data_IF_237599038828
#
_entry.id   IF_237599038828
#
_cell.length_a   1.000
_cell.length_b   1.000
_cell.length_c   1.000
_cell.angle_alpha   90.00
_cell.angle_beta   90.00
_cell.angle_gamma   90.00
#
_symmetry.space_group_name_H-M   'P 1'
#
loop_
_entity.id
_entity.type
_entity.pdbx_description
1 polymer ?
#
# COMPACT_ATOMS: atom_id res chain seq x y z
N UNK A 1 1.08 -25.80 27.34
CA UNK A 1 1.43 -24.81 25.80
C UNK A 1 2.52 -25.92 25.14
N UNK A 2 2.48 -26.39 24.15
CA UNK A 2 3.77 -26.98 23.51
C UNK A 2 3.72 -26.63 21.90
N UNK A 3 4.55 -25.59 21.33
CA UNK A 3 4.34 -25.76 19.34
C UNK A 3 5.54 -26.03 19.39
N UNK A 4 5.01 -27.12 17.98
CA UNK A 4 6.26 -27.96 17.19
C UNK A 4 5.97 -27.44 15.97
N UNK A 5 7.00 -27.30 14.81
CA UNK A 5 6.71 -27.03 13.55
C UNK A 5 7.59 -28.23 12.65
N UNK A 6 7.06 -28.54 11.78
CA UNK A 6 7.66 -29.44 10.70
C UNK A 6 7.80 -28.44 9.44
N UNK A 7 9.17 -29.11 8.74
CA UNK A 7 9.48 -27.89 7.91
C UNK A 7 10.03 -29.03 6.55
N UNK A 8 9.48 -28.72 5.94
CA UNK A 8 9.54 -29.59 4.43
C UNK A 8 10.04 -28.35 3.31
N UNK A 9 10.79 -29.10 2.45
CA UNK A 9 10.91 -28.39 0.89
C UNK A 9 10.09 -28.82 0.08
N UNK A 10 8.83 -27.52 -0.73
CA UNK A 10 8.53 -27.98 -2.04
C UNK A 10 8.39 -27.21 -2.91
N UNK A 11 9.46 -27.60 -3.90
CA UNK A 11 9.87 -26.65 -4.94
C UNK A 11 10.37 -26.00 -4.66
N UNK A 12 9.81 -24.70 -4.84
CA UNK A 12 11.04 -23.26 -4.55
C UNK A 12 10.12 -22.70 -3.20
N UNK A 13 9.18 -23.68 -2.62
CA UNK A 13 8.38 -22.68 -1.37
C UNK A 13 9.15 -23.57 -0.23
N UNK A 14 9.33 -23.00 0.99
CA UNK A 14 9.82 -23.82 2.20
C UNK A 14 7.96 -23.69 2.84
N UNK A 15 7.82 -25.19 3.09
CA UNK A 15 6.36 -25.63 3.96
C UNK A 15 6.42 -25.82 5.43
N UNK A 16 5.94 -25.30 6.11
CA UNK A 16 6.02 -25.20 7.44
C UNK A 16 4.76 -25.58 7.83
N UNK A 17 4.81 -26.86 8.57
CA UNK A 17 3.05 -27.17 9.15
C UNK A 17 3.44 -26.84 10.89
N UNK A 18 2.50 -26.32 11.31
CA UNK A 18 2.27 -25.50 12.92
C UNK A 18 1.57 -26.69 13.47
N UNK A 19 1.93 -26.95 14.92
CA UNK A 19 0.79 -27.17 15.69
C UNK A 19 1.03 -26.82 17.24
N UNK A 20 -0.01 -26.49 17.27
CA UNK A 20 -0.30 -25.77 19.02
C UNK A 20 -0.81 -26.90 20.23
N UNK A 21 -0.94 -26.97 20.91
CA UNK A 21 -1.28 -27.70 21.94
C UNK A 21 -1.54 -27.46 23.24
N UNK A 22 -2.24 -27.17 24.18
CA UNK A 22 -2.02 -26.50 25.79
C UNK A 22 -2.96 -27.81 26.19
N UNK A 23 -2.30 -28.20 27.00
CA UNK A 23 -2.02 -29.92 27.73
C UNK A 23 -2.56 -29.21 29.65
N UNK A 24 -2.82 -27.87 29.57
CA UNK A 24 -2.87 -27.41 31.52
C UNK A 24 -3.73 -25.87 31.37
N UNK A 25 -4.29 -25.49 30.81
CA UNK A 25 -4.75 -24.53 30.99
C UNK A 25 -6.30 -24.45 30.04
N UNK A 26 -7.28 -23.69 30.76
CA UNK A 26 -8.52 -23.19 29.66
C UNK A 26 -8.19 -22.20 29.80
N UNK A 27 -7.90 -21.86 28.20
CA UNK A 27 -8.03 -20.58 27.57
C UNK A 27 -9.36 -20.35 26.64
N UNK A 28 -10.53 -20.14 27.59
CA UNK A 28 -11.45 -19.64 26.61
C UNK A 28 -11.64 -18.74 26.36
N UNK A 29 -10.78 -17.63 25.92
CA UNK A 29 -10.63 -16.27 25.04
C UNK A 29 -10.28 -16.59 23.94
N UNK A 30 -10.92 -16.11 22.63
CA UNK A 30 -10.46 -16.03 21.33
C UNK A 30 -9.69 -14.79 21.60
N UNK A 31 -8.23 -14.92 21.12
CA UNK A 31 -7.51 -13.88 20.61
C UNK A 31 -6.69 -13.96 19.69
N UNK A 32 -5.89 -12.89 18.95
CA UNK A 32 -5.20 -12.66 17.69
C UNK A 32 -3.84 -13.06 18.23
N UNK A 33 -3.45 -14.26 17.29
CA UNK A 33 -2.18 -14.86 17.11
C UNK A 33 -1.02 -14.59 16.02
N UNK A 34 -0.51 -14.23 15.94
CA UNK A 34 1.30 -14.33 14.83
C UNK A 34 1.29 -15.44 14.82
N UNK A 35 1.40 -15.85 13.58
CA UNK A 35 2.14 -17.21 13.57
C UNK A 35 2.04 -17.61 12.08
N UNK A 36 3.54 -17.93 11.33
CA UNK A 36 4.59 -17.34 12.32
C UNK A 36 5.05 -15.76 12.36
N UNK A 37 5.78 -15.27 13.14
CA UNK A 37 6.92 -14.18 12.68
C UNK A 37 7.58 -14.07 11.98
N UNK A 38 8.11 -13.73 11.23
CA UNK A 38 9.25 -14.17 9.95
C UNK A 38 10.23 -12.78 10.12
N UNK A 39 11.26 -13.11 10.56
CA UNK A 39 12.19 -11.95 10.88
C UNK A 39 13.04 -11.74 9.70
N UNK A 40 13.30 -10.83 9.51
CA UNK A 40 14.50 -9.97 8.35
C UNK A 40 15.18 -8.81 9.29
N UNK A 41 16.77 -9.15 8.83
CA UNK A 41 17.55 -8.02 8.70
C UNK A 41 17.18 -6.77 8.06
N UNK A 42 17.62 -5.60 8.37
CA UNK A 42 17.05 -4.30 8.67
C UNK A 42 17.16 -3.52 7.50
N UNK A 43 17.67 -3.92 6.55
CA UNK A 43 17.49 -3.61 4.99
C UNK A 43 16.54 -3.72 4.36
N UNK A 44 15.67 -5.16 4.47
CA UNK A 44 14.51 -5.62 4.09
C UNK A 44 12.98 -5.09 4.92
N UNK A 45 12.57 -3.59 4.32
CA UNK A 45 12.00 -3.08 4.96
C UNK A 45 11.00 -2.77 4.41
N UNK A 46 10.59 -3.11 3.01
CA UNK A 46 9.45 -2.88 2.41
C UNK A 46 8.25 -3.41 2.58
N UNK A 47 6.94 -3.63 3.02
CA UNK A 47 6.10 -4.52 3.18
C UNK A 47 5.44 -4.76 1.89
N UNK A 48 4.60 -5.59 1.31
CA UNK A 48 4.01 -5.45 0.30
C UNK A 48 2.68 -7.05 0.14
N UNK A 49 1.94 -6.59 -0.42
CA UNK A 49 0.78 -7.47 -0.68
C UNK A 49 -0.24 -6.73 -1.89
N UNK A 50 -1.30 -7.39 -2.18
CA UNK A 50 -2.37 -7.16 -2.68
C UNK A 50 -3.56 -6.59 -2.15
N UNK A 51 -3.78 -5.82 -1.98
CA UNK A 51 -5.20 -5.10 -1.45
C UNK A 51 -6.00 -4.19 -2.69
N UNK A 52 -6.57 -5.14 -3.49
CA UNK A 52 -7.85 -4.77 -5.03
C UNK A 52 -8.59 -5.69 -4.29
N UNK A 53 -9.99 -5.32 -5.44
CA UNK A 53 -11.18 -5.74 -5.36
C UNK A 53 -11.46 -7.08 -6.21
N UNK A 54 -10.11 -7.37 -6.78
CA UNK A 54 -10.30 -8.63 -7.81
C UNK A 54 -9.13 -9.40 -7.61
N UNK A 55 -9.08 -10.35 -6.56
CA UNK A 55 -7.95 -11.26 -5.78
C UNK A 55 -7.99 -12.25 -6.58
N UNK A 56 -6.10 -12.47 -7.19
CA UNK A 56 -6.00 -13.46 -8.09
C UNK A 56 -5.61 -13.16 -9.34
N UNK A 57 -6.00 -11.69 -9.96
CA UNK A 57 -5.86 -11.16 -11.16
C UNK A 57 -4.44 -10.17 -11.61
N UNK A 58 -3.41 -10.70 -11.04
CA UNK A 58 -2.26 -10.18 -11.24
C UNK A 58 -2.30 -8.75 -11.62
N UNK A 59 -3.22 -7.93 -10.87
CA UNK A 59 -3.08 -6.63 -10.73
C UNK A 59 -1.58 -5.93 -10.14
N UNK A 60 -1.81 -4.63 -9.88
CA UNK A 60 -0.51 -4.20 -9.09
C UNK A 60 -0.51 -4.37 -7.65
N UNK A 61 0.43 -5.31 -6.94
CA UNK A 61 0.71 -5.22 -5.65
C UNK A 61 1.11 -3.61 -4.80
N UNK A 62 0.34 -3.33 -3.95
CA UNK A 62 0.46 -2.43 -2.91
C UNK A 62 1.75 -2.48 -1.82
N UNK A 63 2.43 -1.35 -1.90
CA UNK A 63 3.21 -1.52 -0.50
C UNK A 63 2.38 -0.48 0.61
N UNK A 64 2.74 -1.20 1.37
CA UNK A 64 2.20 -0.91 3.09
C UNK A 64 3.04 -0.16 3.55
N UNK A 65 2.67 1.43 3.91
CA UNK A 65 3.21 2.20 4.90
C UNK A 65 2.18 2.69 6.17
N UNK A 66 3.53 2.83 7.33
CA UNK A 66 2.63 3.28 8.01
C UNK A 66 3.78 4.14 9.14
N UNK A 67 2.98 5.65 10.22
CA UNK A 67 4.00 5.88 10.57
C UNK A 67 4.61 5.53 12.25
N UNK A 68 3.74 4.26 12.39
CA UNK A 68 4.05 3.80 13.54
C UNK A 68 5.09 2.65 13.13
N UNK A 69 6.08 2.12 13.97
CA UNK A 69 6.68 0.61 13.65
C UNK A 69 5.85 -0.50 13.42
N UNK A 70 4.98 -0.46 14.33
CA UNK A 70 4.10 -1.50 14.58
C UNK A 70 2.49 -1.35 13.78
N UNK A 71 2.17 -1.88 12.72
CA UNK A 71 0.74 -1.60 12.29
C UNK A 71 0.06 -3.20 11.54
N UNK A 72 -0.78 -3.17 11.75
CA UNK A 72 -1.77 -4.25 10.81
C UNK A 72 -2.51 -3.80 9.98
N UNK A 73 -2.54 -4.85 8.93
CA UNK A 73 -2.64 -4.33 7.59
C UNK A 73 -3.76 -5.59 7.20
N UNK A 74 -4.62 -5.58 6.13
CA UNK A 74 -5.93 -6.47 5.59
C UNK A 74 -5.73 -6.65 4.27
N UNK A 75 -4.91 -7.75 3.47
CA UNK A 75 -4.75 -7.52 2.07
C UNK A 75 -5.79 -8.60 1.76
N UNK A 76 -6.27 -8.55 0.54
CA UNK A 76 -7.44 -9.17 -0.01
C UNK A 76 -6.66 -10.63 -0.13
N UNK A 77 -5.19 -11.15 -0.61
CA UNK A 77 -4.65 -12.21 -1.27
C UNK A 77 -4.21 -12.79 0.04
N UNK A 78 -3.50 -13.91 0.17
CA UNK A 78 -3.31 -14.70 1.10
C UNK A 78 -1.77 -14.52 1.44
N UNK A 79 -0.92 -13.77 0.98
CA UNK A 79 0.02 -13.46 0.87
C UNK A 79 0.74 -12.35 0.82
N UNK A 80 2.00 -12.00 1.81
CA UNK A 80 2.57 -10.78 1.55
C UNK A 80 4.03 -11.13 1.92
N UNK A 81 5.16 -10.32 1.67
CA UNK A 81 6.27 -10.27 1.13
C UNK A 81 6.86 -8.84 1.92
N UNK A 82 8.14 -9.05 2.62
CA UNK A 82 8.61 -8.09 3.10
C UNK A 82 10.01 -8.13 2.15
N UNK A 83 10.50 -7.24 1.13
CA UNK A 83 11.39 -6.92 0.61
C UNK A 83 12.40 -5.53 0.63
N UNK A 84 13.60 -5.63 0.09
CA UNK A 84 14.61 -4.42 0.60
C UNK A 84 14.40 -3.66 -0.91
N UNK A 85 15.22 -2.57 -1.17
CA UNK A 85 14.93 -1.38 -2.04
C UNK A 85 15.38 -1.51 -3.27
N UNK A 86 15.97 -3.09 -3.77
CA UNK A 86 15.93 -3.68 -4.93
C UNK A 86 15.01 -4.41 -5.07
N UNK A 87 13.73 -5.25 -4.76
CA UNK A 87 12.78 -5.92 -4.55
C UNK A 87 13.17 -7.25 -4.34
N UNK A 88 14.02 -7.53 -3.21
CA UNK A 88 14.52 -9.13 -3.24
C UNK A 88 14.16 -9.05 -1.16
N UNK A 89 13.43 -10.36 -1.14
CA UNK A 89 13.24 -10.53 0.15
C UNK A 89 13.07 -11.89 0.35
N UNK A 90 11.52 -11.76 1.29
CA UNK A 90 11.24 -12.99 1.28
C UNK A 90 9.23 -12.52 1.51
N UNK A 91 8.73 -13.98 1.20
CA UNK A 91 6.75 -13.48 1.15
C UNK A 91 6.65 -14.90 2.03
N UNK A 92 5.92 -14.24 2.96
CA UNK A 92 4.51 -15.26 3.90
C UNK A 92 3.41 -15.38 3.18
N UNK A 93 3.24 -17.03 3.00
CA UNK A 93 1.64 -16.96 2.40
C UNK A 93 1.17 -18.15 3.00
N UNK A 94 -0.30 -17.46 3.51
CA UNK A 94 -0.86 -18.23 4.17
C UNK A 94 -2.39 -18.69 3.92
N UNK A 95 -2.52 -19.94 3.41
CA UNK A 95 -3.28 -20.97 2.28
C UNK A 95 -4.97 -20.65 2.44
N UNK A 96 -4.83 -20.47 3.97
CA UNK A 96 -6.07 -20.83 4.63
C UNK A 96 -6.64 -19.86 5.75
N UNK A 97 -6.37 -18.66 5.69
CA UNK A 97 -7.21 -17.79 6.80
C UNK A 97 -8.50 -18.68 7.38
N UNK A 98 -9.33 -19.19 6.64
CA UNK A 98 -10.84 -18.97 7.08
C UNK A 98 -11.11 -20.60 7.90
N UNK A 99 -9.68 -21.18 7.80
CA UNK A 99 -10.02 -22.76 8.95
C UNK A 99 -9.26 -23.22 9.92
N UNK A 100 -8.84 -21.95 10.51
CA UNK A 100 -8.15 -21.63 12.13
C UNK A 100 -9.72 -21.87 13.03
N UNK A 101 -10.97 -21.83 12.73
CA UNK A 101 -12.09 -21.41 13.40
C UNK A 101 -12.80 -21.07 12.47
N UNK A 102 -13.87 -21.95 11.73
CA UNK A 102 -15.19 -20.91 11.20
C UNK A 102 -16.06 -20.15 12.27
N UNK A 103 -16.30 -19.01 12.12
CA UNK A 103 -17.29 -18.05 12.58
C UNK A 103 -16.71 -16.88 13.28
N UNK A 104 -15.83 -16.00 12.96
CA UNK A 104 -15.05 -15.01 13.82
C UNK A 104 -14.98 -13.98 11.84
N UNK A 105 -15.29 -12.96 12.05
CA UNK A 105 -14.75 -12.05 10.98
C UNK A 105 -13.38 -12.18 10.51
N UNK A 106 -13.61 -13.04 9.13
CA UNK A 106 -12.26 -13.65 8.82
C UNK A 106 -11.28 -12.85 7.66
N UNK A 107 -11.12 -11.81 8.08
CA UNK A 107 -10.51 -10.30 6.80
C UNK A 107 -8.84 -11.09 7.08
N UNK A 108 -8.31 -11.54 6.37
CA UNK A 108 -6.94 -11.58 5.84
C UNK A 108 -6.62 -10.92 6.76
N UNK A 109 -5.85 -11.23 7.77
CA UNK A 109 -4.75 -10.29 8.26
C UNK A 109 -3.95 -10.81 8.45
N UNK A 110 -2.50 -9.23 8.50
CA UNK A 110 -0.99 -9.38 9.36
C UNK A 110 -0.65 -8.05 10.08
N UNK A 111 0.31 -8.85 10.38
CA UNK A 111 1.15 -7.35 10.99
C UNK A 111 2.28 -7.74 10.57
N UNK A 112 3.38 -6.32 10.70
CA UNK A 112 4.67 -6.15 10.44
C UNK A 112 5.17 -5.00 11.66
N UNK A 113 6.48 -5.45 11.73
CA UNK A 113 7.09 -4.59 12.50
C UNK A 113 8.42 -3.53 10.87
N UNK A 114 8.30 -2.78 10.26
CA UNK A 114 9.21 -2.16 10.35
C UNK A 114 9.99 -0.87 11.10
N UNK A 115 11.28 -1.10 11.40
CA UNK A 115 12.15 -0.02 11.42
C UNK A 115 12.80 0.80 10.26
N UNK A 116 12.29 2.51 10.59
CA UNK A 116 12.88 3.19 9.96
C UNK A 116 14.30 4.15 10.04
N UNK A 117 15.30 3.80 9.43
CA UNK A 117 16.93 4.88 9.15
C UNK A 117 16.95 6.23 10.40
N UNK A 118 16.05 6.22 10.77
CA UNK A 118 15.50 7.36 11.47
C UNK A 118 14.99 7.32 13.00
N UNK A 119 14.75 6.18 13.38
CA UNK A 119 14.89 5.49 14.59
C UNK A 119 15.93 5.88 15.86
N UNK A 120 17.07 5.57 14.61
CA UNK A 120 18.41 5.13 15.82
C UNK A 120 19.33 6.48 16.37
N UNK A 121 18.54 8.07 15.99
CA UNK A 121 19.42 8.97 16.60
C UNK A 121 19.26 9.04 18.37
N UNK A 122 18.18 8.32 18.73
CA UNK A 122 18.12 8.69 20.35
C UNK A 122 18.65 8.03 21.06
N UNK A 123 19.03 6.39 20.83
CA UNK A 123 19.04 5.55 21.45
C UNK A 123 20.82 5.76 21.86
N UNK A 124 21.12 6.32 22.63
CA UNK A 124 22.67 6.29 23.37
C UNK A 124 23.63 5.27 24.10
N UNK A 125 23.36 4.34 23.43
CA UNK A 125 23.78 3.15 24.04
C UNK A 125 23.54 1.96 22.73
N UNK A 126 24.64 1.24 22.02
CA UNK A 126 24.91 0.55 21.22
C UNK A 126 24.19 -0.90 20.99
N UNK A 127 23.06 -0.32 20.18
CA UNK A 127 21.77 -1.05 19.26
C UNK A 127 22.84 -1.87 18.43
N UNK A 128 23.36 -2.88 18.28
CA UNK A 128 24.05 -3.62 17.14
C UNK A 128 23.22 -4.98 17.02
N UNK A 129 21.61 -4.93 17.33
CA UNK A 129 20.88 -5.71 17.35
C UNK A 129 19.48 -5.32 17.04
N UNK A 130 18.95 -4.19 16.90
CA UNK A 130 17.82 -3.04 17.35
C UNK A 130 16.99 -3.30 16.23
N UNK A 131 17.31 -3.39 14.91
CA UNK A 131 16.74 -3.17 13.33
C UNK A 131 15.92 -4.43 12.84
N UNK A 132 15.03 -5.57 13.91
CA UNK A 132 14.65 -6.59 13.09
C UNK A 132 13.22 -6.04 12.19
N UNK A 133 13.45 -6.28 11.01
CA UNK A 133 11.62 -6.25 10.83
C UNK A 133 11.14 -7.58 10.41
N UNK A 134 9.51 -7.36 10.60
CA UNK A 134 8.71 -8.85 10.53
C UNK A 134 7.91 -8.96 9.97
N UNK A 135 7.42 -9.63 9.21
CA UNK A 135 5.98 -10.12 9.11
C UNK A 135 5.28 -11.33 9.51
N UNK A 136 3.95 -11.06 10.12
CA UNK A 136 3.13 -11.91 10.75
C UNK A 136 1.68 -12.34 10.05
N UNK A 137 1.00 -13.20 9.42
CA UNK A 137 -0.57 -13.92 9.47
C UNK A 137 -0.80 -13.65 10.90
N UNK A 138 -2.22 -13.13 10.81
CA UNK A 138 -2.37 -12.73 11.99
C UNK A 138 -4.04 -13.59 12.06
N UNK A 139 -4.46 -14.69 12.91
CA UNK A 139 -5.29 -15.54 13.23
C UNK A 139 -5.58 -15.65 14.68
N UNK A 140 -7.26 -15.36 14.83
CA UNK A 140 -7.70 -15.56 15.75
C UNK A 140 -8.43 -16.80 15.98
N UNK A 141 -7.76 -17.40 17.21
CA UNK A 141 -8.60 -18.32 18.03
C UNK A 141 -8.07 -18.87 19.45
N UNK A 142 -8.74 -19.70 20.08
CA UNK A 142 -8.83 -19.99 21.59
C UNK A 142 -8.05 -21.27 21.56
N UNK A 143 -7.67 -22.18 22.39
CA UNK A 143 -7.28 -23.11 22.45
C UNK A 143 -7.62 -23.51 23.50
N UNK A 144 -8.89 -24.70 23.78
CA UNK A 144 -9.14 -25.46 25.25
C UNK A 144 -8.22 -26.67 25.82
N UNK A 145 -8.18 -26.16 26.83
CA UNK A 145 -7.44 -28.11 27.76
C UNK A 145 -7.50 -29.23 26.93
N UNK A 146 -6.19 -29.75 26.30
CA UNK A 146 -6.59 -31.27 25.40
C UNK A 146 -6.54 -30.81 23.93
N UNK A 147 -7.17 -29.70 23.58
CA UNK A 147 -7.08 -29.12 22.05
C UNK A 147 -5.54 -29.03 21.22
N UNK A 148 -5.75 -29.21 20.18
CA UNK A 148 -4.61 -28.89 19.40
C UNK A 148 -5.10 -28.23 17.98
N UNK A 149 -4.67 -27.24 18.08
CA UNK A 149 -4.62 -25.79 16.27
C UNK A 149 -3.16 -26.65 15.63
N UNK A 150 -3.24 -27.06 14.34
CA UNK A 150 -2.88 -27.41 13.41
C UNK A 150 -2.88 -26.49 12.06
N UNK A 151 -1.68 -25.73 11.50
CA UNK A 151 -2.27 -25.03 10.22
C UNK A 151 -1.02 -25.15 9.60
N UNK A 152 -0.79 -24.09 8.44
CA UNK A 152 0.29 -24.23 7.69
C UNK A 152 0.67 -23.07 7.11
N UNK A 153 2.33 -22.57 7.24
CA UNK A 153 2.35 -21.36 6.14
C UNK A 153 3.36 -21.74 5.15
N UNK A 154 3.58 -21.09 3.99
CA UNK A 154 4.69 -21.07 3.02
C UNK A 154 5.36 -20.01 3.54
N UNK A 155 6.68 -20.29 2.87
CA UNK A 155 7.73 -19.26 2.80
C UNK A 155 8.45 -19.19 1.12
N UNK A 156 8.64 -18.26 0.28
CA UNK A 156 9.85 -18.00 -0.47
C UNK A 156 10.55 -16.90 -0.66
N UNK A 157 12.05 -16.98 -1.40
CA UNK A 157 13.07 -15.80 -1.26
C UNK A 157 12.95 -15.66 -2.59
N UNK A 158 13.18 -14.21 -2.89
CA UNK A 158 13.67 -14.18 -4.35
C UNK A 158 13.61 -12.47 -4.69
N UNK A 159 13.30 -12.26 -5.89
CA UNK A 159 12.93 -10.79 -6.43
C UNK A 159 11.46 -10.97 -6.28
N UNK A 160 10.30 -10.08 -5.95
CA UNK A 160 8.97 -9.65 -6.03
C UNK A 160 8.30 -10.53 -7.13
N UNK A 161 9.19 -9.81 -8.04
CA UNK A 161 8.12 -10.26 -9.21
C UNK A 161 7.95 -11.86 -9.38
N UNK A 162 9.13 -12.32 -9.21
CA UNK A 162 9.50 -13.82 -9.67
C UNK A 162 8.33 -14.52 -8.39
N UNK A 163 8.87 -14.09 -7.01
CA UNK A 163 8.12 -15.14 -5.68
C UNK A 163 6.81 -14.71 -6.13
N UNK A 164 5.95 -13.89 -6.51
CA UNK A 164 4.64 -13.50 -7.00
C UNK A 164 4.20 -14.34 -8.12
N UNK A 165 4.92 -14.51 -9.03
CA UNK A 165 4.33 -15.55 -9.78
C UNK A 165 4.60 -16.93 -9.83
N UNK A 166 5.47 -17.59 -8.78
CA UNK A 166 5.54 -18.95 -8.25
C UNK A 166 4.51 -18.78 -7.03
N UNK A 167 3.94 -17.89 -6.58
CA UNK A 167 3.05 -17.44 -5.42
C UNK A 167 1.45 -18.00 -6.11
N UNK A 168 1.41 -16.73 -7.39
CA UNK A 168 0.02 -17.15 -8.01
C UNK A 168 0.23 -18.26 -8.91
N UNK A 169 1.18 -19.01 -9.54
CA UNK A 169 1.01 -20.39 -10.22
C UNK A 169 0.67 -21.75 -8.89
N UNK A 170 0.77 -21.42 -8.52
CA UNK A 170 1.08 -22.22 -6.77
C UNK A 170 -0.19 -22.26 -6.06
N UNK A 171 -0.73 -20.86 -5.71
CA UNK A 171 -1.78 -21.03 -4.78
C UNK A 171 -3.27 -20.39 -5.16
N UNK A 172 -3.30 -19.65 -6.52
CA UNK A 172 -4.37 -19.05 -7.06
C UNK A 172 -5.33 -20.35 -7.34
N UNK A 173 -6.55 -19.79 -7.17
CA UNK A 173 -7.46 -20.78 -7.62
C UNK A 173 -7.64 -21.31 -8.88
N UNK A 174 -8.03 -22.45 -9.03
CA UNK A 174 -8.01 -23.25 -10.70
C UNK A 174 -8.65 -22.28 -11.68
N UNK A 175 -9.84 -21.78 -11.56
CA UNK A 175 -10.74 -20.70 -11.83
C UNK A 175 -10.65 -19.79 -11.30
N UNK A 176 -9.75 -18.35 -12.14
CA UNK A 176 -9.49 -16.89 -11.61
C UNK A 176 -10.43 -16.15 -13.00
N UNK A 177 -11.76 -15.55 -12.38
CA UNK A 177 -12.28 -14.75 -13.38
C UNK A 177 -12.35 -13.34 -12.95
N UNK A 178 -11.04 -12.74 -13.71
CA UNK A 178 -10.84 -11.37 -13.78
C UNK A 178 -12.10 -10.75 -14.82
N UNK A 179 -12.49 -9.51 -14.24
CA UNK A 179 -12.77 -8.34 -15.38
C UNK A 179 -12.02 -8.67 -16.29
N UNK A 180 -12.71 -8.63 -17.68
CA UNK A 180 -12.01 -8.15 -18.60
C UNK A 180 -11.42 -6.47 -19.00
N UNK A 181 -10.36 -5.82 -18.92
CA UNK A 181 -10.82 -4.45 -18.84
C UNK A 181 -11.83 -4.11 -20.13
N UNK A 182 -12.83 -3.15 -19.55
CA UNK A 182 -13.12 -2.81 -20.86
C UNK A 182 -12.88 -1.07 -20.69
N UNK A 183 -11.83 -1.02 -21.52
CA UNK A 183 -10.88 0.50 -21.08
C UNK A 183 -12.13 1.65 -21.53
N UNK A 184 -13.26 1.15 -21.92
CA UNK A 184 -14.39 2.33 -22.06
C UNK A 184 -15.00 2.80 -20.96
N UNK A 185 -14.88 2.00 -19.92
CA UNK A 185 -15.29 2.11 -18.35
C UNK A 185 -14.33 2.42 -17.52
N UNK A 186 -13.00 2.79 -17.54
CA UNK A 186 -12.00 3.55 -16.94
C UNK A 186 -12.51 4.50 -16.50
N UNK A 187 -12.52 4.80 -14.87
CA UNK A 187 -13.09 6.27 -14.48
C UNK A 187 -11.61 7.23 -14.36
N UNK A 188 -11.68 7.71 -15.38
CA UNK A 188 -10.83 8.90 -15.73
C UNK A 188 -11.04 9.94 -15.30
N UNK A 189 -10.52 10.90 -14.39
CA UNK A 189 -10.67 11.83 -13.82
C UNK A 189 -9.34 13.01 -13.71
N UNK A 190 -9.37 14.26 -13.93
CA UNK A 190 -8.27 15.39 -14.18
C UNK A 190 -7.01 14.60 -13.42
N UNK A 191 -5.99 14.87 -13.71
CA UNK A 191 -4.66 14.99 -13.33
C UNK A 191 -4.42 16.51 -12.79
N UNK A 192 -4.59 16.84 -11.82
CA UNK A 192 -4.06 18.32 -11.97
C UNK A 192 -2.76 18.71 -11.27
N UNK A 193 -2.63 19.56 -11.33
CA UNK A 193 -1.07 20.54 -10.68
C UNK A 193 -1.28 21.76 -10.04
N UNK A 194 -0.70 22.04 -9.11
CA UNK A 194 -0.22 22.72 -8.63
C UNK A 194 1.06 23.35 -7.76
N UNK A 195 1.15 24.64 -7.37
CA UNK A 195 2.35 25.34 -7.51
C UNK A 195 2.23 26.08 -5.76
N UNK A 196 3.04 26.23 -4.82
CA UNK A 196 3.33 26.39 -3.62
C UNK A 196 4.23 27.73 -3.67
N UNK A 197 3.97 29.27 -3.83
CA UNK A 197 5.26 29.54 -3.79
C UNK A 197 6.06 29.89 -2.46
N UNK A 198 5.91 29.64 -1.23
CA UNK A 198 6.37 29.61 0.28
C UNK A 198 7.25 27.67 0.14
N UNK A 199 6.21 27.16 -0.39
CA UNK A 199 7.58 25.98 -0.39
C UNK A 199 8.60 25.57 -1.54
N UNK A 200 8.01 26.37 -2.65
CA UNK A 200 8.47 26.18 -4.28
C UNK A 200 8.84 24.84 -4.55
N UNK A 201 7.28 24.28 -4.34
CA UNK A 201 6.92 22.86 -4.68
C UNK A 201 5.70 22.84 -5.76
N UNK A 202 5.55 21.57 -6.56
CA UNK A 202 4.58 21.53 -6.93
C UNK A 202 3.86 20.11 -6.86
N UNK A 203 2.76 20.47 -6.71
CA UNK A 203 1.92 19.08 -6.20
C UNK A 203 1.13 18.90 -7.16
N UNK A 204 1.27 18.05 -7.43
CA UNK A 204 0.13 16.60 -8.64
C UNK A 204 -1.29 15.76 -7.44
N UNK A 205 -2.13 16.00 -8.24
CA UNK A 205 -3.17 15.64 -7.75
C UNK A 205 -3.97 15.35 -8.72
N UNK A 206 -4.98 13.90 -8.25
CA UNK A 206 -6.56 13.45 -8.98
C UNK A 206 -7.80 14.14 -8.03
N UNK A 207 -7.54 14.03 -6.69
CA UNK A 207 -8.74 14.41 -5.89
C UNK A 207 -8.27 15.86 -5.28
N UNK A 208 -9.33 16.54 -5.94
CA UNK A 208 -9.39 18.02 -5.48
C UNK A 208 -10.03 18.86 -3.84
N UNK A 209 -11.06 17.71 -3.42
CA UNK A 209 -11.15 17.93 -2.27
C UNK A 209 -10.47 17.08 -1.06
N UNK A 210 -9.69 16.17 -1.38
CA UNK A 210 -9.38 15.72 -0.05
C UNK A 210 -7.71 16.00 0.19
N UNK A 211 -7.47 17.16 -0.72
CA UNK A 211 -5.97 17.34 -0.23
C UNK A 211 -5.81 18.98 0.24
N UNK A 212 -6.92 19.69 -0.12
CA UNK A 212 -6.86 21.22 0.42
C UNK A 212 -7.61 21.07 1.72
N UNK A 213 -8.17 20.31 2.47
CA UNK A 213 -8.47 20.11 3.91
C UNK A 213 -6.77 19.82 4.81
N UNK A 214 -6.17 19.77 4.31
CA UNK A 214 -5.00 19.53 4.80
C UNK A 214 -3.60 20.75 4.54
N UNK A 215 -3.81 21.68 5.65
CA UNK A 215 -3.53 23.11 5.92
C UNK A 215 -3.50 23.84 5.86
N UNK A 216 -3.89 24.80 5.70
CA UNK A 216 -4.47 26.81 5.29
C UNK A 216 -3.08 27.01 5.47
N UNK A 217 -2.02 26.74 5.97
CA UNK A 217 -0.76 27.37 6.08
C UNK A 217 0.26 27.45 4.47
N UNK A 218 0.08 26.87 3.71
CA UNK A 218 1.37 26.34 2.54
C UNK A 218 0.60 26.95 1.45
N UNK A 219 -0.76 27.18 1.13
CA UNK A 219 -1.77 27.91 -0.07
C UNK A 219 -0.83 27.39 -1.41
N UNK A 220 -1.65 25.98 -2.15
CA UNK A 220 -1.10 25.67 -3.30
C UNK A 220 -2.09 26.09 -4.33
N UNK A 221 -1.67 27.25 -5.28
CA UNK A 221 -2.59 27.32 -6.52
C UNK A 221 -2.83 26.76 -7.82
N UNK A 222 -3.43 26.31 -7.99
CA UNK A 222 -3.99 25.31 -9.14
C UNK A 222 -3.49 26.20 -10.54
N UNK A 223 -2.25 25.03 -11.17
CA UNK A 223 -1.97 25.59 -12.35
C UNK A 223 -2.85 25.51 -13.86
N UNK A 224 -3.20 23.94 -13.29
CA UNK A 224 -3.59 23.40 -14.64
C UNK A 224 -4.15 22.03 -14.90
N UNK A 225 -5.26 21.33 -15.77
CA UNK A 225 -4.94 19.79 -15.74
C UNK A 225 -3.82 19.74 -16.67
N UNK A 226 -2.89 18.37 -16.14
CA UNK A 226 -1.99 18.04 -17.16
C UNK A 226 -2.54 16.67 -18.29
N UNK A 227 -4.01 16.21 -17.92
CA UNK A 227 -4.29 15.13 -18.60
C UNK A 227 -5.44 14.49 -17.70
N UNK A 228 -5.98 13.12 -17.73
CA UNK A 228 -6.45 12.06 -17.09
C UNK A 228 -5.72 11.30 -16.62
N UNK A 229 -6.06 10.80 -15.56
CA UNK A 229 -5.33 9.41 -14.29
C UNK A 229 -6.52 8.53 -14.53
N UNK A 230 -6.40 7.33 -14.15
CA UNK A 230 -7.42 6.21 -13.47
C UNK A 230 -7.15 6.36 -12.32
N UNK A 231 -8.36 6.36 -11.18
CA UNK A 231 -8.42 5.79 -9.90
C UNK A 231 -8.38 4.38 -9.50
N UNK A 232 -9.08 3.49 -10.60
CA UNK A 232 -8.71 2.27 -10.09
C UNK A 232 -7.79 1.27 -11.31
N UNK A 233 -6.95 0.21 -10.99
CA UNK A 233 -6.03 -0.03 -11.34
C UNK A 233 -6.38 -0.85 -12.30
N UNK A 234 -6.11 -1.36 -13.94
CA UNK A 234 -6.51 -2.59 -14.53
C UNK A 234 -4.50 -2.76 -15.47
N UNK A 235 -5.17 -3.57 -15.90
CA UNK A 235 -3.88 -4.66 -16.63
C UNK A 235 -3.04 -3.75 -17.86
N UNK A 236 -1.94 -4.30 -16.88
CA UNK A 236 -1.12 -3.52 -17.48
C UNK A 236 -0.80 -1.69 -17.41
N UNK A 237 -1.33 -1.19 -16.35
CA UNK A 237 -1.37 -0.15 -15.35
C UNK A 237 -0.17 -0.03 -14.52
N UNK A 238 0.49 0.81 -13.88
CA UNK A 238 1.28 0.75 -13.10
C UNK A 238 0.93 2.68 -11.67
N UNK A 239 1.00 1.94 -11.11
CA UNK A 239 0.55 3.28 -9.86
C UNK A 239 1.44 4.38 -10.23
N UNK A 240 0.99 5.98 -10.35
CA UNK A 240 2.10 6.65 -10.16
C UNK A 240 1.96 7.48 -8.15
N UNK A 241 2.91 6.48 -8.00
CA UNK A 241 3.43 6.92 -6.30
C UNK A 241 4.15 8.53 -5.65
N UNK A 242 3.19 8.89 -5.00
CA UNK A 242 3.37 10.25 -4.31
C UNK A 242 4.25 10.22 -3.23
N UNK A 243 5.46 10.38 -3.04
CA UNK A 243 6.02 10.53 -1.63
C UNK A 243 6.39 11.94 -1.54
N UNK A 244 6.61 12.49 0.12
CA UNK A 244 6.29 13.32 0.33
C UNK A 244 7.73 13.78 1.20
N UNK A 245 8.58 14.74 1.33
CA UNK A 245 9.93 14.77 1.84
C UNK A 245 9.36 16.31 2.96
N UNK A 246 9.34 15.69 4.33
CA UNK A 246 9.09 16.48 5.80
C UNK A 246 10.00 18.02 5.71
N UNK A 247 11.07 17.48 5.18
CA UNK A 247 12.26 18.41 5.74
C UNK A 247 12.46 19.67 4.47
N UNK A 248 11.90 19.42 3.14
CA UNK A 248 12.26 20.12 2.44
C UNK A 248 10.74 20.68 2.05
N UNK A 249 9.26 19.90 2.25
CA UNK A 249 8.66 20.34 2.07
C UNK A 249 7.74 20.00 0.31
N UNK A 250 8.74 19.08 -0.21
CA UNK A 250 8.80 18.49 -1.87
C UNK A 250 8.46 17.31 -1.95
N UNK A 251 7.82 17.25 -2.96
CA UNK A 251 7.06 15.96 -3.59
C UNK A 251 7.26 15.61 -4.61
N UNK A 252 7.74 13.92 -4.47
CA UNK A 252 8.32 13.23 -6.09
C UNK A 252 6.62 12.33 -6.07
N UNK A 253 6.90 11.84 -7.76
CA UNK A 253 6.21 11.43 -8.15
C UNK A 253 6.88 10.28 -8.59
N UNK A 254 6.51 8.89 -8.93
CA UNK A 254 7.28 7.84 -9.77
C UNK A 254 6.09 6.56 -10.09
N UNK A 255 6.55 6.18 -10.93
CA UNK A 255 5.90 4.57 -11.48
C UNK A 255 6.83 3.57 -11.28
N UNK A 256 7.91 4.25 -11.44
CA UNK A 256 9.52 2.75 -11.52
C UNK A 256 9.43 2.46 -9.71
N UNK A 257 8.96 1.32 -9.49
CA UNK A 257 9.01 0.63 -8.32
C UNK A 257 10.29 0.48 -7.34
N UNK A 258 11.30 0.67 -7.77
CA UNK A 258 12.54 0.72 -7.56
C UNK A 258 13.45 2.16 -7.57
N UNK A 259 12.72 2.91 -8.03
CA UNK A 259 13.13 4.33 -8.19
C UNK A 259 12.63 4.89 -6.45
N UNK A 260 13.30 4.35 -5.51
CA UNK A 260 13.32 5.40 -4.05
C UNK A 260 14.11 6.34 -3.90
N UNK A 261 13.42 7.68 -3.71
CA UNK A 261 13.96 8.95 -3.36
C UNK A 261 14.60 9.53 -2.48
N UNK A 262 15.92 9.23 -2.16
CA UNK A 262 16.47 9.17 -1.53
C UNK A 262 15.81 8.75 -0.02
N UNK A 263 16.82 8.59 1.71
CA UNK A 263 15.97 7.96 2.57
C UNK A 263 15.01 8.96 3.52
N UNK A 264 15.29 10.26 3.06
CA UNK A 264 13.98 11.46 3.81
C UNK A 264 12.40 11.39 2.84
N UNK A 265 12.02 10.86 2.10
CA UNK A 265 11.11 10.97 1.28
C UNK A 265 10.26 9.97 1.70
N UNK A 266 8.73 10.31 2.23
CA UNK A 266 8.02 9.17 2.13
C UNK A 266 6.65 8.70 1.75
N UNK A 267 6.50 7.53 1.24
CA UNK A 267 5.66 7.01 1.08
C UNK A 267 3.96 7.98 1.38
N UNK A 268 3.66 8.59 0.52
CA UNK A 268 2.14 9.07 1.04
C UNK A 268 0.82 8.27 0.84
N UNK A 269 0.62 8.12 -0.50
CA UNK A 269 -0.05 7.14 -1.23
C UNK A 269 0.13 6.98 -3.11
N UNK A 270 -0.59 6.75 -3.62
CA UNK A 270 -0.60 6.68 -4.86
C UNK A 270 -1.87 7.92 -5.06
N UNK A 271 -1.16 8.67 -6.57
CA UNK A 271 -2.20 10.01 -6.93
C UNK A 271 -2.88 8.81 -8.34
N UNK A 272 -3.21 7.46 -8.41
CA UNK A 272 -3.22 7.58 -9.39
C UNK A 272 -2.95 6.13 -10.12
N UNK A 273 -3.59 5.82 -11.75
CA UNK A 273 -2.94 4.87 -12.54
C UNK A 273 -2.70 5.39 -13.70
N UNK A 274 -1.79 4.77 -14.24
CA UNK A 274 -1.12 5.17 -15.07
C UNK A 274 -0.95 4.30 -16.05
N UNK A 275 -0.31 4.61 -17.50
CA UNK A 275 0.10 3.52 -18.33
C UNK A 275 1.49 3.64 -18.37
N UNK A 276 2.30 2.31 -17.95
CA UNK A 276 3.82 2.21 -18.52
C UNK A 276 4.26 2.73 -20.02
N UNK A 277 3.88 1.98 -20.82
CA UNK A 277 4.07 2.42 -22.07
C UNK A 277 2.79 3.17 -23.04
N UNK A 278 3.47 3.83 -24.39
CA UNK A 278 2.55 4.72 -24.87
C UNK A 278 1.40 3.42 -25.13
N UNK A 279 -0.25 3.57 -24.96
CA UNK A 279 -1.13 2.79 -26.03
C UNK A 279 -1.77 3.63 -26.38
N UNK A 280 -1.97 3.94 -27.41
CA UNK A 280 -2.95 5.06 -28.38
C UNK A 280 -4.04 4.15 -28.86
N UNK A 281 -4.17 2.90 -28.39
CA UNK A 281 -5.43 2.42 -28.87
C UNK A 281 -6.52 2.63 -27.66
N UNK A 282 -5.89 2.40 -26.59
CA UNK A 282 -6.78 2.88 -24.93
C UNK A 282 -6.48 4.76 -25.00
N UNK A 283 -5.59 5.29 -25.65
CA UNK A 283 -5.86 6.78 -25.63
C UNK A 283 -4.78 7.08 -24.48
N UNK A 284 -4.30 6.22 -24.00
CA UNK A 284 -3.37 6.76 -22.67
C UNK A 284 -1.76 6.60 -23.22
N UNK A 285 -1.36 8.06 -24.01
CA UNK A 285 -0.63 8.14 -25.26
C UNK A 285 0.48 9.45 -24.76
N UNK A 286 -0.29 10.33 -23.77
CA UNK A 286 0.52 11.75 -23.40
C UNK A 286 1.43 11.17 -22.03
N UNK A 287 2.70 11.53 -22.38
CA UNK A 287 4.06 11.29 -21.61
C UNK A 287 3.74 12.20 -20.53
N UNK A 288 4.08 11.81 -19.39
CA UNK A 288 4.34 12.78 -18.15
C UNK A 288 6.18 12.99 -17.81
N UNK A 289 6.49 13.86 -18.17
CA UNK A 289 7.89 14.11 -18.06
C UNK A 289 7.91 14.71 -16.73
N UNK A 290 9.18 14.64 -15.71
CA UNK A 290 9.78 14.90 -14.90
C UNK A 290 11.16 16.06 -15.17
N UNK A 291 10.71 17.01 -14.13
CA UNK A 291 12.41 18.13 -14.36
C UNK A 291 12.20 18.49 -13.08
N UNK A 292 13.98 18.54 -12.90
CA UNK A 292 14.14 18.30 -11.94
C UNK A 292 14.90 20.44 -10.97
N UNK A 293 14.80 21.12 -10.80
CA UNK A 293 15.39 22.30 -10.41
C UNK A 293 16.23 21.96 -9.27
N UNK A 294 17.77 22.04 -9.59
CA UNK A 294 19.14 21.59 -8.37
C UNK A 294 18.99 23.07 -7.78
N UNK A 295 18.53 23.75 -7.97
CA UNK A 295 18.40 25.10 -7.34
C UNK A 295 17.54 25.57 -6.18
N UNK A 296 16.30 25.34 -6.22
CA UNK A 296 14.94 25.17 -5.23
C UNK A 296 14.77 23.87 -4.46
N UNK A 297 15.60 22.30 -5.06
CA UNK A 297 15.14 21.23 -4.59
C UNK A 297 13.93 20.81 -5.42
N UNK A 298 13.02 21.78 -6.68
CA UNK A 298 11.63 21.48 -6.84
C UNK A 298 11.63 20.10 -7.90
N UNK A 299 10.53 19.38 -8.40
CA UNK A 299 10.35 18.56 -9.29
C UNK A 299 8.64 18.98 -9.89
N UNK A 300 9.24 19.32 -10.97
CA UNK A 300 8.07 19.80 -11.83
C UNK A 300 7.71 18.96 -12.98
N UNK A 301 6.12 18.73 -12.95
CA UNK A 301 5.41 17.51 -13.49
C UNK A 301 4.56 17.83 -14.63
N UNK A 302 5.19 17.58 -16.07
CA UNK A 302 4.21 18.10 -17.42
C UNK A 302 3.63 17.24 -18.56
N UNK A 303 3.24 17.30 -18.67
CA UNK A 303 2.68 16.90 -20.12
C UNK A 303 3.00 17.63 -21.33
N UNK A 304 3.76 18.55 -21.12
CA UNK A 304 3.95 19.67 -22.59
C UNK A 304 5.74 19.18 -22.34
N UNK A 305 6.43 18.78 -23.28
CA UNK A 305 7.68 18.50 -23.29
C UNK A 305 8.21 20.05 -23.39
N UNK A 306 7.54 20.82 -24.27
CA UNK A 306 8.08 22.02 -24.39
C UNK A 306 7.74 23.24 -23.06
N UNK A 307 7.12 23.01 -22.11
CA UNK A 307 7.44 23.28 -21.10
C UNK A 307 8.03 23.51 -19.91
N UNK A 308 9.31 23.13 -20.78
CA UNK A 308 10.75 23.47 -20.29
C UNK A 308 10.90 24.70 -20.46
N UNK A 309 10.82 24.50 -18.56
CA UNK A 309 11.15 26.99 -18.77
C UNK A 309 12.85 26.86 -18.72
N UNK A 310 12.88 27.18 -19.81
CA UNK A 310 13.93 27.25 -19.98
C UNK A 310 14.97 28.55 -19.57
N UNK A 311 14.09 29.25 -19.16
CA UNK A 311 14.83 30.07 -18.01
C UNK A 311 15.02 30.17 -16.56
N UNK A 312 14.46 28.95 -16.18
CA UNK A 312 14.24 28.94 -14.74
C UNK A 312 14.81 27.74 -13.76
N UNK A 313 15.95 27.38 -14.46
CA UNK A 313 16.39 26.75 -14.09
C UNK A 313 16.54 24.69 -13.96
N UNK A 314 15.34 24.15 -14.17
CA UNK A 314 14.63 22.94 -14.46
C UNK A 314 15.52 22.24 -15.49
N UNK A 315 15.86 21.13 -15.13
CA UNK A 315 16.79 20.22 -16.06
C UNK A 315 15.76 18.71 -16.29
N UNK A 316 15.48 18.23 -17.96
CA UNK A 316 14.84 16.74 -17.68
C UNK A 316 15.76 15.62 -16.93
N UNK A 317 14.78 15.33 -16.10
CA UNK A 317 15.27 13.73 -15.13
C UNK A 317 14.47 12.99 -15.71
N UNK A 318 15.64 11.62 -15.89
CA UNK A 318 15.46 10.29 -16.00
C UNK A 318 13.89 10.04 -15.54
N UNK A 319 13.12 9.22 -16.18
CA UNK A 319 11.73 7.86 -16.09
C UNK A 319 11.94 7.17 -15.89
N UNK A 320 11.13 6.22 -16.14
CA UNK A 320 10.67 4.94 -16.33
C UNK A 320 10.95 4.16 -17.96
N UNK A 321 10.87 5.57 -18.61
CA UNK A 321 10.72 4.89 -20.18
C UNK A 321 11.81 5.74 -21.14
N UNK A 322 11.54 4.44 -21.97
CA UNK A 322 12.57 5.07 -23.21
C UNK A 322 12.39 6.78 -23.93
N UNK A 323 11.76 7.40 -23.73
CA UNK A 323 11.40 8.66 -23.88
C UNK A 323 11.70 9.45 -22.77
N UNK A 324 12.08 9.30 -21.47
CA UNK A 324 12.33 9.81 -20.36
C UNK A 324 11.08 10.30 -19.63
N UNK A 325 9.85 9.84 -20.15
CA UNK A 325 8.87 10.08 -19.35
C UNK A 325 8.66 9.45 -18.44
N UNK A 326 7.89 9.66 -16.96
CA UNK A 326 7.76 8.61 -15.37
C UNK A 326 6.07 7.98 -16.11
N UNK A 327 5.98 7.86 -17.49
CA UNK A 327 4.19 6.86 -17.67
C UNK A 327 3.54 8.19 -18.64
N UNK A 328 2.33 7.48 -19.01
CA UNK A 328 1.48 7.80 -19.75
C UNK A 328 0.29 8.04 -19.54
N UNK A 329 -0.64 9.48 -19.66
CA UNK A 329 -1.76 9.52 -19.23
C UNK A 329 -2.85 9.50 -20.56
N UNK A 330 -3.80 10.05 -20.30
CA UNK A 330 -4.84 10.38 -21.05
C UNK A 330 -5.09 11.39 -21.01
N UNK A 331 -5.13 12.27 -22.66
CA UNK A 331 -4.87 13.70 -23.24
C UNK A 331 -6.91 14.27 -22.77
N UNK A 332 -6.98 15.71 -22.26
CA UNK A 332 -7.75 16.42 -22.52
C UNK A 332 -7.72 17.13 -24.07
N UNK A 333 -9.11 17.39 -24.63
CA UNK A 333 -10.58 17.09 -24.59
C UNK A 333 -11.59 16.47 -25.77
N UNK A 334 -12.28 15.74 -25.49
CA UNK A 334 -12.88 14.89 -26.33
C UNK A 334 -13.47 13.62 -26.26
N UNK A 335 -14.19 13.62 -25.42
CA UNK A 335 -15.50 12.63 -25.51
C UNK A 335 -15.33 10.76 -25.07
N UNK A 336 -15.13 10.39 -24.07
CA UNK A 336 -16.21 8.90 -23.62
C UNK A 336 -17.28 9.91 -23.03
N UNK A 337 -18.20 9.38 -23.49
CA UNK A 337 -19.75 9.66 -23.19
C UNK A 337 -19.70 9.15 -21.70
N UNK A 338 -19.71 10.73 -20.96
CA UNK A 338 -20.54 9.83 -19.63
C UNK A 338 -22.02 9.39 -19.72
N UNK A 339 -21.24 8.37 -19.69
CA UNK A 339 -23.04 7.56 -19.40
C UNK A 339 -23.22 8.35 -17.94
N UNK A 340 -24.08 9.13 -18.38
CA UNK A 340 -25.40 10.07 -17.40
C UNK A 340 -25.80 9.09 -16.51
N UNK A 341 -25.30 7.97 -15.38
CA UNK A 341 -25.73 6.94 -14.79
C UNK A 341 -25.53 7.95 -13.64
N UNK A 342 -26.51 8.90 -13.51
CA UNK A 342 -26.89 9.37 -11.99
C UNK A 342 -26.23 8.44 -10.74
N UNK A 343 -25.09 8.01 -10.60
CA UNK A 343 -25.24 7.37 -9.35
C UNK A 343 -26.14 8.19 -8.16
N UNK A 344 -27.34 7.73 -7.86
CA UNK A 344 -28.32 7.90 -6.94
C UNK A 344 -27.72 7.74 -5.43
N UNK A 345 -26.94 8.78 -4.90
CA UNK A 345 -26.39 8.54 -4.13
C UNK A 345 -27.55 8.27 -2.83
N UNK A 346 -28.26 7.42 -2.89
CA UNK A 346 -28.85 7.05 -1.61
C UNK A 346 -27.91 7.78 -0.20
N UNK A 347 -28.76 8.69 0.22
CA UNK A 347 -28.18 9.20 1.62
C UNK A 347 -28.11 8.32 1.97
N UNK A 348 -27.26 7.49 3.08
CA UNK A 348 -27.50 6.69 4.00
C UNK A 348 -27.33 7.67 4.82
N UNK A 349 -28.57 8.27 5.57
CA UNK A 349 -29.20 8.64 6.58
C UNK A 349 -28.00 8.09 7.98
N UNK A 350 -27.43 8.46 8.37
CA UNK A 350 -26.90 7.71 9.45
C UNK A 350 -27.99 8.63 10.57
N UNK A 351 -28.43 7.91 11.00
CA UNK A 351 -29.60 8.22 12.27
C UNK A 351 -28.53 8.30 13.38
N UNK A 352 -28.56 9.91 13.69
CA UNK A 352 -27.65 10.35 14.76
C UNK A 352 -28.29 9.83 16.15
N UNK A 353 -27.88 8.71 16.34
CA UNK A 353 -28.19 8.60 17.97
C UNK A 353 -27.64 9.31 18.51
N UNK A 354 -27.98 10.16 19.09
CA UNK A 354 -28.18 10.95 20.39
C UNK A 354 -27.74 10.52 21.34
N UNK A 355 -26.16 10.81 21.66
CA UNK A 355 -25.77 10.02 22.82
C UNK A 355 -25.62 11.76 23.61
N UNK A 356 -26.24 11.43 24.47
CA UNK A 356 -26.62 12.36 25.21
C UNK A 356 -25.76 12.21 26.52
N UNK A 357 -24.49 13.10 26.80
CA UNK A 357 -23.81 12.32 27.80
C UNK A 357 -24.16 12.43 28.66
N UNK A 358 -24.15 11.47 30.02
CA UNK A 358 -24.29 11.30 31.46
C UNK A 358 -23.24 11.65 31.70
N UNK A 359 -22.89 12.25 32.28
CA UNK A 359 -22.06 13.20 33.81
C UNK A 359 -22.27 11.71 34.58
N UNK A 360 -21.34 10.85 34.83
CA UNK A 360 -21.20 9.93 36.08
C UNK A 360 -20.62 10.74 37.33
N UNK A 361 -20.86 11.52 37.88
CA UNK A 361 -20.33 11.95 39.45
C UNK A 361 -20.02 10.68 39.65
N UNK A 362 -18.88 10.87 40.21
CA UNK A 362 -18.15 10.32 41.54
C UNK A 362 -18.72 10.48 42.70
N UNK A 363 -19.65 9.73 43.75
CA UNK A 363 -19.69 9.82 45.27
C UNK A 363 -20.13 9.11 45.63
N UNK A 364 -19.77 8.01 46.35
CA UNK A 364 -20.20 7.65 47.58
C UNK A 364 -21.38 6.50 47.92
N UNK A 365 -21.26 5.34 48.24
CA UNK A 365 -21.51 4.42 49.10
C UNK A 365 -23.30 4.48 49.29
N UNK A 366 -23.80 2.56 48.87
CA UNK A 366 -24.69 2.32 49.80
C UNK A 366 -25.14 0.63 49.50
N UNK A 367 -24.65 -0.20 50.17
CA UNK A 367 -25.10 -1.82 50.78
C UNK A 367 -26.69 -1.52 50.04
N UNK A 368 -27.30 -2.59 49.62
CA UNK A 368 -27.75 -3.22 50.22
C UNK A 368 -28.57 -4.67 49.32
N UNK A 369 -28.98 -5.37 49.66
CA UNK A 369 -29.71 -6.65 49.58
C UNK A 369 -30.40 -6.91 47.86
#
# INVERSE_FOLDING_TARGET
MTFTTEVELCGEFVRVKYTFSDAERDHRSTNQQEIPAVYVEEGINRQISYDGSEPWCNRNFDEYYSTTRDFAFYPTEGWSALIDKDGYGIAVINPDPDNVRKGVDSRLSYTAILNFEEDYEVAGETACCAGTNFVSPILEFGIDEGETVEGVYYLTVGNIEDMRDEIYNYFSPKEVSCPTDDYSSIDLIPLERYYSQELSDHLLTATHEAELLVDSSYMYMYEGDLGQISLTDFEGSVPLRRYYNSYTGDHFYTTDFYEYPYPDYKLEGFTGFVCLEEDTDMGCDVPLWRYYNPSTGDHLYTSDYREYPEGEGYILEAGSNSDYSIGYIWGGSGGVQVADTAVSVSSYTVNAVSVSSYTVNRDSNALLS
#
